data_IF_711353163380
#
_entry.id   IF_711353163380
#
_cell.length_a   1.000
_cell.length_b   1.000
_cell.length_c   1.000
_cell.angle_alpha   90.00
_cell.angle_beta   90.00
_cell.angle_gamma   90.00
#
_symmetry.space_group_name_H-M   'P 1'
#
loop_
_entity.id
_entity.type
_entity.pdbx_description
1 polymer ?
#
# COMPACT_ATOMS: atom_id res chain seq x y z
N UNK A 1 16.02 -44.26 1.44
CA UNK A 1 16.99 -43.74 2.36
C UNK A 1 15.79 -43.65 3.26
N UNK A 2 17.09 -43.93 4.58
CA UNK A 2 16.33 -44.50 6.02
C UNK A 2 14.85 -42.82 6.19
N UNK A 3 15.30 -42.16 5.82
CA UNK A 3 14.40 -40.83 5.91
C UNK A 3 12.90 -41.03 5.37
N UNK A 4 13.02 -41.81 3.85
CA UNK A 4 11.65 -42.21 3.38
C UNK A 4 10.92 -43.27 4.45
N UNK A 5 11.66 -43.98 5.38
CA UNK A 5 10.86 -44.89 6.17
C UNK A 5 9.75 -44.36 6.86
N UNK A 6 10.31 -43.69 7.64
CA UNK A 6 9.86 -42.58 8.94
C UNK A 6 9.08 -41.52 8.62
N UNK A 7 8.58 -40.65 7.33
CA UNK A 7 7.62 -40.06 7.16
C UNK A 7 6.49 -40.31 6.44
N UNK A 8 5.56 -39.53 7.13
CA UNK A 8 3.82 -39.93 6.58
C UNK A 8 3.89 -39.79 4.96
N UNK A 9 2.96 -40.09 3.91
CA UNK A 9 2.60 -40.39 2.91
C UNK A 9 2.12 -38.80 2.40
N UNK A 10 1.80 -38.13 3.10
CA UNK A 10 0.85 -36.92 2.57
C UNK A 10 2.02 -35.55 2.33
N UNK A 11 3.11 -35.82 2.09
CA UNK A 11 4.07 -34.48 1.61
C UNK A 11 4.04 -34.43 -0.02
N UNK A 12 3.47 -33.87 -0.26
CA UNK A 12 3.48 -33.02 -1.78
C UNK A 12 4.32 -33.11 -2.87
N UNK A 13 5.57 -33.37 -2.05
CA UNK A 13 6.97 -33.55 -2.87
C UNK A 13 7.57 -34.02 -3.43
N UNK A 14 7.11 -35.62 -3.33
CA UNK A 14 7.71 -36.95 -3.61
C UNK A 14 7.62 -37.17 -5.25
N UNK A 15 8.77 -38.16 -5.98
CA UNK A 15 8.83 -38.46 -7.11
C UNK A 15 7.59 -39.70 -7.07
N UNK A 16 7.34 -39.70 -8.20
CA UNK A 16 6.35 -40.61 -8.73
C UNK A 16 6.22 -41.96 -8.78
N UNK A 17 6.45 -42.40 -7.29
CA UNK A 17 6.45 -44.40 -7.29
C UNK A 17 6.85 -44.19 -5.79
N UNK A 18 6.64 -43.92 -5.21
CA UNK A 18 6.32 -44.62 -4.02
C UNK A 18 5.07 -45.92 -3.55
N UNK A 19 5.35 -46.91 -3.38
CA UNK A 19 4.27 -47.88 -3.16
C UNK A 19 4.64 -47.77 -0.96
N UNK A 20 3.14 -47.69 -0.24
CA UNK A 20 3.95 -48.17 1.27
C UNK A 20 4.17 -49.23 1.69
N UNK A 21 4.69 -49.44 2.28
CA UNK A 21 5.61 -50.55 3.00
C UNK A 21 4.13 -51.57 3.21
N UNK A 22 2.91 -50.77 4.19
CA UNK A 22 1.60 -51.49 4.12
C UNK A 22 1.47 -52.58 3.04
N UNK A 23 1.37 -51.80 2.12
CA UNK A 23 0.50 -52.48 0.60
C UNK A 23 1.57 -53.35 0.25
N UNK A 24 2.76 -53.09 0.03
CA UNK A 24 4.40 -54.46 -0.41
C UNK A 24 4.34 -55.62 0.60
N UNK A 25 3.78 -55.05 2.03
CA UNK A 25 4.17 -56.51 3.05
C UNK A 25 2.87 -57.24 2.97
N UNK A 26 1.79 -56.87 2.91
CA UNK A 26 0.28 -57.01 2.23
C UNK A 26 0.69 -58.37 1.08
N UNK A 27 1.19 -57.51 -0.40
CA UNK A 27 1.57 -58.07 -0.97
C UNK A 27 2.50 -59.81 -0.75
N UNK A 28 3.55 -59.48 -0.44
CA UNK A 28 4.43 -60.45 0.03
C UNK A 28 3.28 -61.36 0.90
N UNK A 29 2.85 -61.09 1.63
CA UNK A 29 2.76 -62.11 2.35
C UNK A 29 1.23 -62.98 2.47
N UNK A 30 0.60 -61.77 1.57
CA UNK A 30 -0.65 -62.67 0.95
C UNK A 30 0.11 -64.00 -0.14
N UNK A 31 1.23 -62.96 -1.25
CA UNK A 31 1.71 -63.80 -2.09
C UNK A 31 1.95 -65.56 -1.26
N UNK A 32 3.29 -65.42 -0.16
CA UNK A 32 3.47 -66.49 0.59
C UNK A 32 2.18 -67.32 1.00
N UNK A 33 1.39 -66.82 1.34
CA UNK A 33 -0.05 -67.57 1.99
C UNK A 33 -0.77 -68.19 0.86
N UNK A 34 -0.69 -68.02 0.04
CA UNK A 34 -1.73 -68.22 -1.08
C UNK A 34 -0.47 -69.74 -1.98
N UNK A 35 1.20 -69.38 -2.11
CA UNK A 35 1.86 -70.53 -2.31
C UNK A 35 1.54 -71.70 -1.35
N UNK A 36 1.42 -71.37 -0.12
CA UNK A 36 0.90 -72.09 1.45
C UNK A 36 -0.55 -73.07 1.16
N UNK A 37 -1.08 -72.29 -0.32
CA UNK A 37 -2.61 -72.64 -0.23
C UNK A 37 -3.68 -72.54 1.39
N UNK A 38 -3.55 -71.42 2.09
CA UNK A 38 -3.33 -71.79 3.38
C UNK A 38 -5.08 -71.29 3.08
N UNK A 39 -5.70 -70.69 2.12
CA UNK A 39 -7.22 -69.93 2.38
C UNK A 39 -7.22 -68.92 3.34
N UNK A 40 -6.42 -68.03 3.59
CA UNK A 40 -6.48 -66.99 4.39
C UNK A 40 -6.11 -65.91 3.42
N UNK A 41 -6.63 -64.77 3.66
CA UNK A 41 -7.03 -63.26 2.82
C UNK A 41 -6.76 -62.46 4.13
N UNK A 42 -5.45 -61.75 3.34
CA UNK A 42 -5.31 -60.26 4.62
C UNK A 42 -5.73 -58.87 4.09
N UNK A 43 -6.60 -58.56 4.43
CA UNK A 43 -7.48 -57.35 4.11
C UNK A 43 -6.42 -56.69 4.52
N UNK A 44 -5.92 -56.16 5.72
CA UNK A 44 -5.18 -54.70 6.16
C UNK A 44 -4.07 -54.80 6.72
N UNK A 45 -2.80 -54.48 6.33
CA UNK A 45 -1.37 -54.62 7.32
C UNK A 45 -0.97 -53.68 7.64
N UNK A 46 -1.21 -53.33 9.20
CA UNK A 46 -0.55 -51.95 9.52
C UNK A 46 0.86 -52.60 10.42
N UNK A 47 1.81 -50.88 10.59
CA UNK A 47 2.50 -51.24 11.07
C UNK A 47 2.55 -50.05 12.51
N UNK A 48 2.81 -51.24 13.64
CA UNK A 48 2.34 -50.94 15.05
C UNK A 48 3.33 -49.57 15.55
N UNK A 49 4.78 -49.95 15.15
CA UNK A 49 5.63 -48.59 15.41
C UNK A 49 6.44 -48.64 14.27
N UNK A 50 6.75 -46.99 14.35
CA UNK A 50 7.96 -47.01 13.83
C UNK A 50 9.00 -45.91 14.11
N UNK A 51 10.10 -46.84 15.10
CA UNK A 51 10.99 -46.02 15.75
C UNK A 51 12.06 -45.52 15.00
N UNK A 52 12.90 -44.60 15.04
CA UNK A 52 14.19 -44.36 14.50
C UNK A 52 15.12 -45.38 15.34
N UNK A 53 16.24 -46.40 14.61
CA UNK A 53 17.52 -46.55 15.53
C UNK A 53 17.84 -45.48 16.08
N UNK A 54 18.06 -46.54 17.57
CA UNK A 54 18.20 -45.51 18.95
C UNK A 54 19.64 -44.42 18.55
N UNK A 55 20.77 -45.07 18.00
CA UNK A 55 21.71 -44.11 17.80
C UNK A 55 21.74 -43.14 16.94
N UNK A 56 20.79 -42.71 15.97
CA UNK A 56 19.67 -41.47 15.05
C UNK A 56 18.90 -40.82 15.92
N UNK A 57 18.06 -41.56 17.44
CA UNK A 57 16.65 -40.88 17.58
C UNK A 57 17.04 -39.56 18.25
N UNK A 58 17.70 -39.17 19.00
CA UNK A 58 18.19 -37.51 18.81
C UNK A 58 18.27 -36.84 17.69
N UNK A 59 18.84 -37.01 17.22
CA UNK A 59 18.93 -36.19 15.59
C UNK A 59 17.82 -35.68 14.90
N UNK A 60 17.06 -37.18 14.39
CA UNK A 60 15.83 -37.42 14.12
C UNK A 60 15.31 -36.42 14.70
N UNK A 61 14.84 -36.39 16.00
CA UNK A 61 13.70 -35.80 16.75
C UNK A 61 14.53 -34.03 16.50
N UNK A 62 15.31 -33.91 16.78
CA UNK A 62 15.99 -32.56 16.26
C UNK A 62 16.01 -32.20 15.02
N UNK A 63 15.98 -32.59 13.87
CA UNK A 63 15.51 -32.40 12.74
C UNK A 63 14.12 -31.99 12.67
N UNK A 64 13.28 -32.96 12.79
CA UNK A 64 11.72 -33.28 13.22
C UNK A 64 11.01 -31.50 13.88
N UNK A 65 11.94 -31.63 15.09
CA UNK A 65 11.78 -30.31 15.87
C UNK A 65 12.17 -29.01 15.19
N UNK A 66 13.57 -28.80 14.51
CA UNK A 66 13.93 -27.88 13.65
C UNK A 66 12.46 -27.53 12.25
N UNK A 67 12.35 -28.73 11.54
CA UNK A 67 11.51 -28.37 10.38
C UNK A 67 10.22 -27.89 11.08
N UNK A 68 9.49 -28.62 12.44
CA UNK A 68 7.96 -28.01 12.94
C UNK A 68 8.36 -26.63 13.22
N UNK A 69 9.43 -25.99 13.76
CA UNK A 69 10.03 -24.93 13.87
C UNK A 69 9.74 -23.64 12.67
N UNK A 70 10.41 -24.31 12.04
CA UNK A 70 10.47 -23.87 10.44
C UNK A 70 8.79 -23.90 9.86
N UNK A 71 8.47 -24.94 9.86
CA UNK A 71 7.06 -24.58 9.28
C UNK A 71 5.92 -23.92 10.10
N UNK A 72 6.09 -23.87 10.97
CA UNK A 72 5.17 -22.80 12.25
C UNK A 72 5.77 -21.57 11.72
N UNK A 73 7.19 -21.01 11.79
CA UNK A 73 7.60 -19.64 11.67
C UNK A 73 6.88 -19.25 10.12
N UNK A 74 6.72 -20.08 9.23
CA UNK A 74 6.18 -20.17 7.47
C UNK A 74 4.63 -19.79 7.71
N UNK A 75 3.90 -20.68 8.78
CA UNK A 75 2.50 -20.42 8.27
C UNK A 75 2.42 -19.00 9.40
N UNK A 76 3.09 -18.57 10.33
CA UNK A 76 2.86 -17.67 11.31
C UNK A 76 3.39 -16.03 10.19
N UNK A 77 4.35 -15.82 9.18
CA UNK A 77 4.45 -15.07 8.04
C UNK A 77 3.95 -14.81 6.88
N UNK A 78 3.39 -16.25 6.67
CA UNK A 78 1.94 -16.12 5.54
C UNK A 78 0.42 -15.45 6.27
N UNK A 79 0.43 -15.99 7.66
CA UNK A 79 -1.05 -15.10 7.71
C UNK A 79 -0.59 -13.77 8.41
N UNK A 80 0.74 -13.29 8.39
CA UNK A 80 1.08 -11.76 8.26
C UNK A 80 0.67 -11.27 7.32
N UNK A 81 1.23 -11.81 6.47
CA UNK A 81 1.20 -11.03 5.09
C UNK A 81 -0.40 -11.15 4.27
N UNK A 82 -0.97 -12.79 4.35
CA UNK A 82 -2.47 -12.45 4.44
C UNK A 82 -3.13 -11.30 4.67
N UNK A 83 -3.14 -11.37 6.10
CA UNK A 83 -3.32 -10.14 7.26
C UNK A 83 -3.55 -9.05 6.51
N UNK A 84 -1.94 -8.75 6.09
CA UNK A 84 -1.60 -7.75 5.58
C UNK A 84 -2.92 -7.04 4.17
N UNK A 85 -2.41 -7.81 3.42
CA UNK A 85 -2.99 -7.47 2.08
C UNK A 85 -4.68 -7.65 2.10
N UNK A 86 -5.08 -8.20 3.23
CA UNK A 86 -6.19 -8.25 3.17
C UNK A 86 -7.09 -6.77 4.13
N UNK A 87 -6.35 -6.42 4.95
CA UNK A 87 -6.26 -5.02 5.35
C UNK A 87 -5.83 -3.55 4.57
N UNK A 88 -5.28 -4.08 3.70
CA UNK A 88 -4.84 -2.95 2.56
C UNK A 88 -5.74 -3.03 1.10
N UNK A 89 -5.98 -4.40 0.89
CA UNK A 89 -6.82 -4.37 -0.84
C UNK A 89 -7.61 -5.34 -0.52
N UNK A 90 -7.85 -6.20 0.48
CA UNK A 90 -9.37 -7.34 0.66
C UNK A 90 -8.96 -8.34 -0.33
N UNK A 91 -10.16 -8.79 -1.02
CA UNK A 91 -10.40 -9.86 -2.23
C UNK A 91 -9.47 -9.51 -3.35
N UNK A 92 -9.44 -8.26 -3.70
CA UNK A 92 -8.32 -7.80 -4.86
C UNK A 92 -6.71 -7.93 -4.70
N UNK A 93 -6.44 -7.92 -3.13
CA UNK A 93 -4.85 -7.63 -3.26
C UNK A 93 -3.88 -8.94 -3.93
N UNK A 94 -4.80 -10.00 -3.80
CA UNK A 94 -3.32 -11.18 -4.88
C UNK A 94 -3.49 -10.58 -6.30
N UNK A 95 -4.57 -10.28 -6.86
CA UNK A 95 -4.71 -10.01 -8.48
C UNK A 95 -3.98 -8.59 -8.61
N UNK A 96 -4.20 -7.39 -7.49
CA UNK A 96 -3.42 -6.12 -7.56
C UNK A 96 -1.66 -7.04 -7.75
N UNK A 97 -1.70 -7.29 -6.79
CA UNK A 97 0.08 -7.89 -6.68
C UNK A 97 0.43 -8.58 -8.01
N UNK A 98 -0.15 -10.02 -8.46
CA UNK A 98 0.01 -10.32 -9.63
C UNK A 98 -0.04 -9.17 -11.06
N UNK A 99 -0.77 -7.99 -10.98
CA UNK A 99 -0.77 -7.11 -12.08
C UNK A 99 0.76 -6.41 -12.44
N UNK A 100 0.94 -6.36 -10.36
CA UNK A 100 2.40 -5.13 -10.74
C UNK A 100 3.42 -5.90 -10.77
N UNK A 101 3.81 -7.20 -10.20
CA UNK A 101 4.93 -8.19 -10.42
C UNK A 101 4.94 -8.37 -12.40
N UNK A 102 3.37 -8.12 -13.15
CA UNK A 102 3.82 -8.42 -14.49
C UNK A 102 4.14 -6.91 -14.67
N UNK A 103 3.56 -5.52 -14.30
CA UNK A 103 4.40 -4.34 -14.65
C UNK A 103 5.44 -4.24 -14.80
N UNK A 104 5.83 -4.60 -13.63
CA UNK A 104 7.72 -4.54 -13.35
C UNK A 104 8.11 -5.43 -14.51
N UNK A 105 7.80 -6.55 -14.13
CA UNK A 105 8.56 -7.49 -15.55
C UNK A 105 8.77 -6.83 -17.34
N UNK A 106 7.41 -6.21 -17.21
CA UNK A 106 6.84 -5.68 -18.21
C UNK A 106 7.93 -4.26 -18.33
N UNK A 107 8.21 -3.68 -17.51
CA UNK A 107 9.35 -2.86 -17.28
C UNK A 107 10.72 -2.51 -17.39
N UNK A 108 10.86 -3.59 -16.69
CA UNK A 108 12.42 -4.70 -16.38
C UNK A 108 12.88 -5.01 -17.88
N UNK A 109 12.00 -5.22 -18.80
CA UNK A 109 11.96 -5.88 -20.34
C UNK A 109 11.56 -4.54 -21.32
N UNK A 110 11.87 -3.60 -21.01
CA UNK A 110 11.58 -2.26 -22.19
C UNK A 110 10.52 -2.53 -22.69
N UNK A 111 9.32 -2.73 -22.29
CA UNK A 111 8.26 -2.92 -23.26
C UNK A 111 6.87 -2.05 -22.54
N UNK A 112 7.51 -0.80 -22.99
CA UNK A 112 6.39 0.46 -22.47
C UNK A 112 5.01 0.06 -22.89
N UNK A 113 4.49 -0.54 -23.98
CA UNK A 113 2.79 -0.62 -24.40
C UNK A 113 2.37 -1.90 -23.61
N UNK A 114 2.84 -3.16 -23.25
CA UNK A 114 2.63 -3.96 -21.93
C UNK A 114 2.27 -3.34 -20.62
N UNK A 115 3.68 -2.51 -20.24
CA UNK A 115 3.26 -1.70 -18.78
C UNK A 115 2.15 -0.63 -18.67
N UNK A 116 1.96 -0.08 -19.84
CA UNK A 116 0.88 0.68 -20.27
C UNK A 116 -0.29 0.14 -19.96
N UNK A 117 -0.38 -0.91 -20.70
CA UNK A 117 -1.81 -2.37 -20.41
C UNK A 117 -1.49 -2.91 -19.26
N UNK A 118 -0.71 -3.04 -18.39
CA UNK A 118 -1.10 -3.91 -17.33
C UNK A 118 -1.14 -2.42 -16.33
N UNK A 119 -0.93 -1.36 -16.38
CA UNK A 119 -1.12 0.02 -15.57
C UNK A 119 -2.38 -0.10 -15.39
N UNK A 120 -3.35 0.01 -16.33
CA UNK A 120 -4.34 0.38 -16.74
C UNK A 120 -5.19 -0.81 -15.81
N UNK A 121 -5.05 -1.64 -16.22
CA UNK A 121 -5.72 -2.89 -15.33
C UNK A 121 -5.54 -2.84 -13.96
N UNK A 122 -4.75 -2.20 -13.58
CA UNK A 122 -4.80 -1.72 -11.86
C UNK A 122 -5.25 -0.90 -11.37
N UNK A 123 -5.33 0.37 -12.45
CA UNK A 123 -5.80 1.77 -12.36
C UNK A 123 -7.92 1.08 -12.29
N UNK A 124 -7.72 -0.02 -12.86
CA UNK A 124 -9.69 -0.32 -13.06
C UNK A 124 -9.78 -1.30 -11.85
N UNK A 125 -8.89 -2.03 -11.54
CA UNK A 125 -8.73 -2.77 -10.19
C UNK A 125 -9.05 -1.79 -8.83
N UNK A 126 -8.33 -1.32 -8.54
CA UNK A 126 -8.62 -0.12 -7.62
C UNK A 126 -9.54 0.65 -7.98
N UNK A 127 -9.99 0.79 -8.55
CA UNK A 127 -10.92 1.58 -8.60
C UNK A 127 -12.76 0.78 -8.92
N UNK A 128 -12.32 -0.47 -8.33
CA UNK A 128 -13.36 -1.34 -8.10
C UNK A 128 -14.38 -1.81 -9.33
N UNK A 129 -13.53 -1.65 -10.52
CA UNK A 129 -14.49 -1.45 -11.58
C UNK A 129 -14.16 -3.05 -12.54
N UNK A 130 -14.90 -3.80 -13.50
CA UNK A 130 -15.06 -5.19 -14.02
C UNK A 130 -13.67 -4.52 -15.10
N UNK A 131 -12.80 -5.97 -14.68
CA UNK A 131 -11.43 -6.11 -15.73
C UNK A 131 -11.26 -7.26 -16.52
N UNK A 132 -10.86 -7.23 -17.78
CA UNK A 132 -10.70 -8.59 -18.34
C UNK A 132 -9.03 -9.15 -18.28
N UNK A 133 -8.71 -9.95 -17.40
CA UNK A 133 -7.92 -10.44 -17.21
C UNK A 133 -7.46 -11.76 -18.03
N UNK A 134 -6.40 -11.83 -18.80
CA UNK A 134 -6.15 -13.31 -19.38
C UNK A 134 -7.63 -13.79 -19.92
N UNK A 135 -8.07 -12.96 -20.69
CA UNK A 135 -9.34 -13.66 -21.29
C UNK A 135 -11.08 -14.04 -19.96
N UNK A 136 -10.60 -13.80 -18.69
CA UNK A 136 -11.68 -13.81 -17.80
C UNK A 136 -12.52 -12.44 -16.97
N UNK A 137 -13.67 -12.55 -17.10
CA UNK A 137 -14.16 -11.08 -16.06
C UNK A 137 -14.27 -11.44 -15.09
N UNK A 138 -13.19 -10.43 -14.23
CA UNK A 138 -13.08 -10.19 -12.74
C UNK A 138 -13.47 -9.36 -12.53
N UNK A 139 -14.79 -9.86 -11.33
CA UNK A 139 -14.91 -8.39 -10.27
C UNK A 139 -14.76 -8.42 -9.16
N UNK A 140 -13.44 -7.82 -8.44
CA UNK A 140 -12.85 -8.13 -7.35
C UNK A 140 -12.83 -6.68 -6.77
N UNK A 141 -13.65 -6.47 -5.91
CA UNK A 141 -13.93 -5.00 -5.22
C UNK A 141 -12.85 -4.80 -4.38
N UNK A 142 -11.72 -3.78 -4.09
CA UNK A 142 -11.11 -3.36 -3.55
C UNK A 142 -11.51 -2.26 -2.33
N UNK A 143 -11.26 -2.73 -1.14
CA UNK A 143 -11.24 -2.43 0.31
C UNK A 143 -10.59 -2.15 1.05
N UNK A 144 -10.16 -1.11 2.05
CA UNK A 144 -9.82 -0.95 3.04
C UNK A 144 -8.83 0.32 3.10
N UNK A 145 -7.49 -0.08 3.20
CA UNK A 145 -6.24 1.52 3.29
C UNK A 145 -6.82 1.92 1.52
N UNK A 146 -6.57 1.14 0.67
CA UNK A 146 -6.38 1.61 -0.43
C UNK A 146 -7.92 2.24 -1.15
N UNK A 147 -9.46 2.04 -0.56
CA UNK A 147 -10.24 2.48 -0.46
C UNK A 147 -10.54 4.03 -0.14
N UNK A 148 -9.56 4.47 1.00
CA UNK A 148 -9.29 5.64 1.59
C UNK A 148 -8.44 6.52 0.82
N UNK A 149 -7.52 5.66 0.49
CA UNK A 149 -6.50 6.48 -0.47
C UNK A 149 -6.96 7.11 -1.86
N UNK A 150 -7.84 6.29 -2.17
CA UNK A 150 -8.14 6.70 -3.48
C UNK A 150 -9.05 7.40 -3.28
N UNK A 151 -10.05 7.19 -2.23
CA UNK A 151 -11.30 8.42 -2.25
C UNK A 151 -10.82 9.98 -2.07
N UNK A 152 -9.20 9.68 -1.10
CA UNK A 152 -8.69 11.33 -1.06
C UNK A 152 -8.06 11.61 -2.17
N UNK A 153 -7.44 11.15 -3.13
CA UNK A 153 -7.09 11.15 -4.47
C UNK A 153 -7.94 11.52 -5.24
N UNK A 154 -9.32 11.11 -5.39
CA UNK A 154 -10.17 11.67 -6.34
C UNK A 154 -10.99 12.86 -5.83
N UNK A 155 -10.98 12.85 -4.61
CA UNK A 155 -11.41 14.47 -3.58
C UNK A 155 -10.48 15.66 -4.48
N UNK A 156 -9.06 15.50 -3.67
CA UNK A 156 -7.73 16.24 -4.19
C UNK A 156 -8.11 16.40 -5.71
N UNK A 157 -8.24 15.57 -7.00
CA UNK A 157 -8.08 15.79 -8.30
C UNK A 157 -9.70 16.36 -8.51
N UNK A 158 -10.69 16.35 -7.86
CA UNK A 158 -11.89 17.03 -8.23
C UNK A 158 -11.66 18.24 -7.51
N UNK A 159 -11.00 18.91 -6.43
CA UNK A 159 -10.62 19.74 -5.92
C UNK A 159 -9.90 20.82 -7.06
N UNK A 160 -8.58 20.08 -7.53
CA UNK A 160 -8.00 20.84 -8.11
C UNK A 160 -8.38 21.35 -9.48
N UNK A 161 -9.72 19.94 -10.36
CA UNK A 161 -10.19 20.09 -11.47
C UNK A 161 -10.95 21.48 -11.11
N UNK A 162 -11.91 21.54 -10.18
CA UNK A 162 -12.46 22.73 -10.00
C UNK A 162 -12.04 24.04 -9.50
N UNK A 163 -10.68 23.89 -9.08
CA UNK A 163 -9.80 24.96 -9.28
C UNK A 163 -9.29 25.68 -10.48
N UNK A 164 -9.52 25.36 -11.04
CA UNK A 164 -8.58 24.74 -12.53
C UNK A 164 -9.75 25.36 -13.45
N UNK A 165 -10.76 25.01 -13.38
CA UNK A 165 -11.79 25.00 -14.25
C UNK A 165 -12.55 26.92 -13.78
N UNK A 166 -12.34 27.19 -12.73
CA UNK A 166 -12.44 28.68 -12.29
C UNK A 166 -11.62 29.61 -12.55
N UNK A 167 -10.07 29.12 -12.09
CA UNK A 167 -9.25 29.86 -12.88
C UNK A 167 -9.35 30.44 -14.53
N UNK A 168 -9.61 29.11 -15.20
CA UNK A 168 -9.96 29.38 -16.88
C UNK A 168 -11.43 30.31 -16.68
N UNK A 169 -12.59 30.05 -16.12
CA UNK A 169 -13.30 30.86 -16.46
C UNK A 169 -12.68 32.37 -15.81
N UNK A 170 -12.18 32.50 -14.80
CA UNK A 170 -11.92 34.39 -14.14
C UNK A 170 -10.63 34.80 -15.31
N UNK A 171 -9.85 33.97 -16.07
CA UNK A 171 -8.92 34.20 -16.72
C UNK A 171 -9.62 34.78 -18.43
N UNK A 172 -10.62 34.00 -18.50
CA UNK A 172 -11.28 34.61 -19.83
C UNK A 172 -12.03 35.60 -19.84
N UNK A 173 -13.05 35.37 -18.33
CA UNK A 173 -13.45 36.72 -18.13
C UNK A 173 -12.36 38.35 -17.88
N UNK A 174 -11.61 38.02 -17.55
CA UNK A 174 -10.28 39.42 -17.06
C UNK A 174 -9.81 39.29 -18.80
N UNK A 175 -9.37 38.50 -19.24
CA UNK A 175 -8.95 38.68 -20.84
C UNK A 175 -9.91 39.54 -21.89
N UNK A 176 -11.23 39.19 -21.35
CA UNK A 176 -12.61 39.97 -22.20
C UNK A 176 -12.42 41.87 -21.93
N UNK A 177 -12.15 41.43 -20.55
CA UNK A 177 -12.64 43.07 -19.87
C UNK A 177 -11.30 43.95 -20.16
N UNK A 178 -10.21 43.04 -20.58
CA UNK A 178 -8.42 44.02 -20.58
C UNK A 178 -8.96 44.03 -22.03
N UNK A 179 -9.63 42.97 -22.93
CA UNK A 179 -9.76 43.97 -24.55
C UNK A 179 -10.72 45.04 -24.72
N UNK A 180 -11.45 45.10 -23.93
CA UNK A 180 -12.70 46.09 -23.85
C UNK A 180 -11.93 47.50 -23.01
N UNK A 181 -11.29 47.53 -22.47
CA UNK A 181 -11.19 48.83 -21.40
C UNK A 181 -9.94 48.17 -20.49
N UNK A 182 -8.54 48.45 -21.53
CA UNK A 182 -7.38 47.82 -20.36
C UNK A 182 -7.48 49.53 -19.48
N UNK A 183 -7.48 50.63 -18.99
CA UNK A 183 -7.81 51.54 -17.92
C UNK A 183 -8.36 50.95 -16.95
N UNK A 184 -9.63 50.50 -17.29
CA UNK A 184 -10.33 50.26 -16.23
C UNK A 184 -10.04 48.39 -15.77
N UNK A 185 -10.03 47.52 -16.13
CA UNK A 185 -8.71 46.07 -15.56
C UNK A 185 -8.14 46.54 -14.85
N UNK A 186 -7.08 47.34 -15.40
CA UNK A 186 -5.97 47.69 -14.63
C UNK A 186 -6.01 47.89 -13.14
N UNK A 187 -7.50 49.71 -13.23
CA UNK A 187 -7.46 49.62 -11.74
C UNK A 187 -8.12 48.92 -11.11
N UNK A 188 -9.52 47.63 -11.36
CA UNK A 188 -9.96 47.14 -11.17
C UNK A 188 -9.18 46.18 -10.27
N UNK A 189 -8.39 45.63 -11.03
CA UNK A 189 -7.22 44.53 -10.64
C UNK A 189 -5.92 44.47 -9.45
N UNK A 190 -5.89 46.39 -9.38
CA UNK A 190 -5.43 46.85 -8.59
C UNK A 190 -5.97 47.32 -7.34
N UNK A 191 -6.83 47.24 -7.41
CA UNK A 191 -7.65 47.67 -6.40
C UNK A 191 -8.13 46.54 -5.58
N UNK A 192 -8.48 45.15 -6.33
CA UNK A 192 -8.80 43.60 -5.33
C UNK A 192 -7.64 43.36 -5.09
N UNK A 193 -6.47 43.50 -5.58
CA UNK A 193 -4.81 43.26 -5.30
C UNK A 193 -4.76 43.71 -4.01
N UNK A 194 -4.90 45.26 -3.74
CA UNK A 194 -4.93 45.83 -2.95
C UNK A 194 -5.59 45.47 -1.63
N UNK A 195 -7.10 45.62 -1.90
CA UNK A 195 -7.99 44.75 -1.23
C UNK A 195 -7.01 43.44 -0.53
N UNK A 196 -6.77 42.33 -1.25
CA UNK A 196 -6.25 41.41 -0.57
C UNK A 196 -5.51 41.38 0.12
N UNK A 197 -4.49 42.19 -0.28
CA UNK A 197 -3.35 42.78 0.51
C UNK A 197 -3.56 43.33 1.91
N UNK A 198 -4.33 44.25 1.75
CA UNK A 198 -5.19 44.77 3.22
C UNK A 198 -5.72 44.39 3.97
N UNK A 199 -6.42 42.88 3.57
CA UNK A 199 -7.19 42.33 4.29
C UNK A 199 -6.03 41.11 5.39
N UNK A 200 -4.90 40.91 4.25
CA UNK A 200 -3.24 40.40 5.55
C UNK A 200 -3.83 40.78 6.81
N UNK A 201 -3.67 39.64 7.93
CA UNK A 201 -3.71 39.80 9.13
C UNK A 201 -2.60 40.60 9.75
N UNK A 202 -0.99 40.10 8.76
CA UNK A 202 0.01 40.63 9.12
C UNK A 202 0.01 42.46 9.06
N UNK A 203 -0.75 43.17 8.17
CA UNK A 203 -0.80 43.54 7.40
C UNK A 203 -1.62 44.92 8.99
N UNK A 204 -0.39 45.94 9.40
CA UNK A 204 -1.04 46.80 10.74
C UNK A 204 -1.07 48.18 9.90
N UNK A 205 -2.51 48.61 10.18
CA UNK A 205 -3.12 49.65 9.22
C UNK A 205 -2.92 50.68 10.43
N UNK A 206 -3.12 52.46 9.46
CA UNK A 206 -3.00 53.57 10.80
C UNK A 206 -3.68 54.30 10.38
N UNK A 207 -4.55 54.63 10.55
CA UNK A 207 -5.23 56.00 10.04
C UNK A 207 -4.74 57.13 10.34
N UNK A 208 -4.26 58.24 9.70
CA UNK A 208 -4.17 59.35 9.82
C UNK A 208 -4.68 60.89 9.97
N UNK A 209 -5.32 61.43 10.72
CA UNK A 209 -6.12 62.49 10.39
C UNK A 209 -5.73 63.44 9.29
N UNK A 210 -6.09 64.17 8.77
CA UNK A 210 -6.29 65.41 7.74
C UNK A 210 -4.92 66.45 8.31
N UNK A 211 -3.89 66.45 8.55
CA UNK A 211 -3.45 68.09 9.02
C UNK A 211 -4.00 68.73 8.30
N UNK A 212 -4.46 69.96 9.67
CA UNK A 212 -5.28 70.97 9.19
C UNK A 212 -4.25 71.98 8.38
N UNK A 213 -4.25 73.16 8.24
CA UNK A 213 -3.99 73.93 7.59
C UNK A 213 -2.77 74.72 8.63
N UNK A 214 -1.42 73.91 8.05
CA UNK A 214 -0.26 73.81 8.63
C UNK A 214 0.38 73.30 9.66
N UNK A 215 -0.27 72.29 10.05
CA UNK A 215 -0.42 70.79 10.75
C UNK A 215 0.93 69.78 9.79
N UNK A 216 1.66 69.69 10.77
CA UNK A 216 2.98 68.30 10.57
C UNK A 216 2.34 67.35 11.36
N UNK A 217 2.11 66.09 10.61
CA UNK A 217 2.48 65.52 11.35
C UNK A 217 3.16 64.63 11.53
N UNK A 218 3.36 64.57 13.36
CA UNK A 218 4.78 63.56 13.97
C UNK A 218 4.56 62.65 14.35
N UNK A 219 4.59 61.27 13.28
CA UNK A 219 4.26 60.28 13.42
C UNK A 219 5.86 59.71 14.67
N UNK A 220 5.27 58.90 16.07
CA UNK A 220 6.58 58.30 16.53
C UNK A 220 6.43 56.53 16.36
N UNK A 221 6.68 56.10 15.36
CA UNK A 221 6.64 54.34 15.39
C UNK A 221 7.02 53.87 15.91
N UNK A 222 6.40 53.64 17.37
CA UNK A 222 6.74 52.62 18.06
C UNK A 222 6.27 51.21 17.74
N UNK A 223 6.60 50.13 17.77
CA UNK A 223 6.72 49.34 17.25
C UNK A 223 6.58 48.26 18.81
N UNK A 224 5.16 48.09 19.19
CA UNK A 224 4.80 47.32 20.38
C UNK A 224 5.30 46.45 20.75
N UNK A 225 6.34 45.63 20.88
CA UNK A 225 6.66 44.10 20.91
C UNK A 225 5.60 43.21 21.70
N UNK A 226 4.67 43.27 22.03
CA UNK A 226 4.05 42.36 22.67
C UNK A 226 2.63 42.37 21.17
N UNK A 227 2.25 43.41 20.49
CA UNK A 227 1.70 42.85 19.09
C UNK A 227 2.37 42.07 17.87
N UNK A 228 3.64 42.69 17.78
CA UNK A 228 4.79 42.17 17.39
C UNK A 228 4.54 40.61 17.37
N UNK A 229 4.82 40.28 18.99
CA UNK A 229 5.00 39.00 19.35
C UNK A 229 3.74 37.97 19.25
N UNK A 230 2.69 38.39 19.65
CA UNK A 230 1.38 38.29 19.10
C UNK A 230 1.49 37.59 17.61
N UNK A 231 1.52 38.53 16.35
CA UNK A 231 1.28 37.89 15.05
C UNK A 231 2.34 37.10 14.50
N UNK A 232 3.73 37.13 15.39
CA UNK A 232 4.50 35.93 15.25
C UNK A 232 4.34 34.41 15.57
N UNK A 233 4.10 35.01 16.74
CA UNK A 233 2.64 33.51 17.88
C UNK A 233 2.12 33.02 17.11
N UNK A 234 1.03 33.99 16.40
CA UNK A 234 0.39 33.22 15.21
C UNK A 234 0.87 32.45 14.13
N UNK A 235 1.46 33.30 13.39
CA UNK A 235 2.01 32.90 12.11
C UNK A 235 2.71 31.95 12.49
N UNK A 236 3.81 31.38 13.58
CA UNK A 236 4.47 30.39 13.96
C UNK A 236 3.24 29.43 14.14
N UNK A 237 2.52 29.65 14.64
CA UNK A 237 1.59 28.37 15.63
C UNK A 237 0.89 28.15 14.07
N UNK A 238 0.59 28.72 13.05
CA UNK A 238 -0.78 28.23 11.95
C UNK A 238 0.21 27.75 11.05
N UNK A 239 2.48 27.98 11.01
CA UNK A 239 3.24 26.86 10.14
C UNK A 239 3.41 26.42 10.80
N UNK A 240 3.42 26.02 12.36
CA UNK A 240 3.86 24.92 13.03
C UNK A 240 2.61 23.64 12.76
N UNK A 241 1.89 24.11 12.63
CA UNK A 241 0.43 23.18 12.36
C UNK A 241 0.41 22.92 10.94
N UNK A 242 0.52 23.75 9.92
CA UNK A 242 0.94 22.95 8.87
C UNK A 242 2.04 22.18 8.72
N UNK A 243 3.60 22.35 9.32
CA UNK A 243 4.39 21.66 9.36
C UNK A 243 4.20 20.19 9.80
N UNK A 244 3.10 20.59 11.23
CA UNK A 244 3.23 18.85 11.68
C UNK A 244 2.39 18.11 11.00
N UNK A 245 1.45 18.80 10.32
CA UNK A 245 0.69 18.14 9.00
C UNK A 245 1.21 17.57 8.34
N UNK A 246 2.22 18.07 7.47
CA UNK A 246 3.09 17.57 6.73
C UNK A 246 4.02 16.97 7.08
N UNK A 247 4.98 16.63 8.45
CA UNK A 247 5.63 15.81 9.10
C UNK A 247 4.51 14.50 9.37
N UNK A 248 3.57 14.99 9.92
CA UNK A 248 3.19 13.45 10.00
C UNK A 248 2.65 12.52 8.99
N UNK A 249 2.08 13.23 7.58
CA UNK A 249 1.74 12.54 6.15
C UNK A 249 3.60 12.21 6.03
N UNK A 250 4.47 12.81 5.97
CA UNK A 250 5.86 12.35 5.63
C UNK A 250 6.47 10.97 6.71
N UNK A 251 5.94 10.92 7.77
CA UNK A 251 6.31 10.04 8.81
C UNK A 251 5.21 8.67 8.68
N UNK A 252 4.04 8.78 7.97
CA UNK A 252 3.48 7.98 7.14
C UNK A 252 3.82 7.21 6.29
N UNK A 253 4.21 8.23 5.59
CA UNK A 253 4.67 7.90 4.42
C UNK A 253 6.14 7.18 4.43
N UNK A 254 6.95 7.47 5.02
CA UNK A 254 8.57 6.94 5.68
C UNK A 254 8.36 5.49 6.38
N UNK A 255 7.23 5.54 6.84
CA UNK A 255 6.86 4.01 8.07
C UNK A 255 6.34 3.12 6.64
N UNK A 256 5.81 3.96 5.72
CA UNK A 256 4.78 2.62 4.48
C UNK A 256 6.50 2.61 3.60
N UNK A 257 7.15 3.23 3.51
CA UNK A 257 8.68 2.98 2.78
C UNK A 257 9.59 1.88 3.58
N UNK A 258 9.92 1.67 4.33
CA UNK A 258 10.66 1.32 5.19
C UNK A 258 10.18 -0.01 5.81
N UNK A 259 8.56 -0.19 5.78
CA UNK A 259 7.88 -1.59 5.96
C UNK A 259 8.20 -2.08 4.28
N UNK A 260 8.16 -1.46 3.51
CA UNK A 260 8.45 -2.22 2.12
C UNK A 260 9.44 -2.91 1.92
N UNK A 261 10.76 -1.70 2.03
CA UNK A 261 12.31 -2.16 1.78
C UNK A 261 12.56 -3.01 2.84
N UNK A 262 11.96 -3.22 3.94
CA UNK A 262 11.97 -4.65 5.04
C UNK A 262 11.72 -5.38 4.58
N UNK A 263 10.23 -5.53 4.36
CA UNK A 263 9.90 -6.87 2.92
C UNK A 263 10.84 -7.42 2.30
N UNK A 264 11.32 -6.67 1.08
CA UNK A 264 12.06 -6.43 0.24
C UNK A 264 13.50 -7.53 0.16
N UNK A 265 14.05 -6.57 1.93
CA UNK A 265 15.34 -7.56 1.94
C UNK A 265 15.46 -8.84 2.74
N UNK A 266 13.89 -9.62 3.14
CA UNK A 266 13.65 -10.61 3.80
C UNK A 266 13.07 -11.83 2.68
N UNK A 267 13.34 -11.18 1.64
CA UNK A 267 12.93 -11.78 0.30
C UNK A 267 13.88 -11.91 -0.71
N UNK A 268 15.37 -11.41 -0.01
CA UNK A 268 16.65 -12.09 -0.83
C UNK A 268 17.17 -13.19 0.08
#
# INVERSE_FOLDING_TARGET
TIDELLTPPSEEGRSKTYVPIEQRTREIAQRTLDELESGIQLDVVSVTARIPPRRTMRWFAEVSKSRAVANKAFEDAKTIRDGILTDTAGEAAEEILRQIDSYDKALTLNNQAEAASRLAIIDSLLAGQKVMIDGREVNLRAYGQISTIMSDALRDKSQMLNKLAGETISFGAKQKMFKQNRKVFLNAEWAESFGKFMRNESLQQMILPSPGPGGRIVMMLNRDPEINNRITRKINADAAEKAKLLREQKAERDRFERKLDAQQLAEQ
#
